data_IF_062284108580
#
_entry.id   IF_062284108580
#
_cell.length_a   1.000
_cell.length_b   1.000
_cell.length_c   1.000
_cell.angle_alpha   90.00
_cell.angle_beta   90.00
_cell.angle_gamma   90.00
#
_symmetry.space_group_name_H-M   'P 1'
#
loop_
_entity.id
_entity.type
_entity.pdbx_description
1 polymer ?
#
# COMPACT_ATOMS: atom_id res chain seq x y z
N UNK A 1 -6.08 24.45 -22.83
CA UNK A 1 -6.58 24.87 -21.61
C UNK A 1 -4.84 24.34 -20.82
N UNK A 2 -4.04 25.68 -20.24
CA UNK A 2 -3.03 25.36 -19.28
C UNK A 2 -3.14 25.47 -18.13
N UNK A 3 -2.30 24.18 -17.22
CA UNK A 3 -2.64 24.15 -16.17
C UNK A 3 -1.56 25.16 -15.47
N UNK A 4 -2.21 26.43 -14.52
CA UNK A 4 -1.40 27.24 -13.71
C UNK A 4 -0.50 26.51 -12.98
N UNK A 5 0.56 27.29 -12.65
CA UNK A 5 1.82 26.88 -11.77
C UNK A 5 1.11 26.89 -9.81
N UNK A 6 0.38 27.33 -9.71
CA UNK A 6 -0.20 27.29 -8.09
C UNK A 6 -0.88 26.10 -8.53
N UNK A 7 -2.00 25.67 -9.11
CA UNK A 7 -2.40 24.38 -9.53
C UNK A 7 -1.59 23.38 -9.37
N UNK A 8 -0.22 22.70 -10.26
CA UNK A 8 0.53 22.46 -10.08
C UNK A 8 0.94 22.20 -8.87
N UNK A 9 1.62 23.26 -8.12
CA UNK A 9 2.08 23.50 -6.80
C UNK A 9 0.94 22.71 -5.75
N UNK A 10 -0.35 22.83 -5.86
CA UNK A 10 -1.43 22.55 -5.08
C UNK A 10 -1.57 20.46 -5.08
N UNK A 11 -1.61 20.44 -6.84
CA UNK A 11 -1.44 18.77 -6.88
C UNK A 11 -0.11 18.26 -6.29
N UNK A 12 1.02 18.63 -6.18
CA UNK A 12 2.10 18.30 -5.78
C UNK A 12 2.27 18.16 -4.93
N UNK A 13 1.75 19.09 -3.74
CA UNK A 13 1.30 19.11 -2.16
C UNK A 13 0.42 17.82 -1.84
N UNK A 14 -0.57 17.32 -2.41
CA UNK A 14 -1.29 16.68 -2.16
C UNK A 14 -1.02 14.89 -2.17
N UNK A 15 0.06 14.54 -3.22
CA UNK A 15 0.71 13.64 -3.43
C UNK A 15 1.06 12.87 -2.06
N UNK A 16 1.98 13.82 -1.05
CA UNK A 16 2.40 13.33 0.04
C UNK A 16 1.20 12.85 1.02
N UNK A 17 0.28 13.37 0.92
CA UNK A 17 -1.27 12.23 1.52
C UNK A 17 -1.58 11.46 0.52
N UNK A 18 -1.98 11.66 -0.29
CA UNK A 18 -2.21 10.10 -1.40
C UNK A 18 -1.08 9.37 -1.01
N UNK A 19 0.08 9.38 -0.91
CA UNK A 19 1.22 7.95 -0.52
C UNK A 19 1.15 7.68 1.10
N UNK A 20 1.07 8.61 1.73
CA UNK A 20 0.63 8.45 3.36
C UNK A 20 -0.56 7.10 3.81
N UNK A 21 -1.41 8.05 2.68
CA UNK A 21 -2.62 7.51 3.07
C UNK A 21 -2.77 5.92 2.67
N UNK A 22 -1.99 5.61 1.05
CA UNK A 22 -1.87 4.10 1.11
C UNK A 22 -1.13 3.81 2.04
N UNK A 23 0.09 3.89 2.46
CA UNK A 23 0.73 2.77 3.62
C UNK A 23 -0.22 2.93 4.84
N UNK A 24 -1.37 3.06 5.13
CA UNK A 24 -1.84 3.27 6.53
C UNK A 24 -3.17 2.11 5.35
N UNK A 25 -3.19 2.25 4.67
CA UNK A 25 -4.77 1.93 3.71
C UNK A 25 -3.86 -0.28 3.65
N UNK A 26 -2.42 -0.27 3.45
CA UNK A 26 -2.22 -1.05 3.51
C UNK A 26 -1.85 -1.80 4.87
N UNK A 27 -1.65 -1.50 5.59
CA UNK A 27 -2.27 -1.63 7.15
C UNK A 27 -3.36 -2.47 7.33
N UNK A 28 -4.63 -1.35 7.27
CA UNK A 28 -5.89 -1.81 7.49
C UNK A 28 -6.30 -3.26 7.00
N UNK A 29 -5.73 -2.82 5.70
CA UNK A 29 -6.23 -4.05 4.63
C UNK A 29 -5.59 -5.42 4.55
N UNK A 30 -4.31 -5.41 5.48
CA UNK A 30 -3.54 -6.34 6.28
C UNK A 30 -4.69 -6.78 7.36
N UNK A 31 -4.78 -5.67 8.29
CA UNK A 31 -5.45 -5.84 9.48
C UNK A 31 -6.88 -6.90 9.32
N UNK A 32 -7.62 -6.11 8.67
CA UNK A 32 -9.12 -6.90 8.35
C UNK A 32 -8.94 -7.89 7.21
N UNK A 33 -8.09 -8.54 7.30
CA UNK A 33 -8.12 -10.31 6.59
C UNK A 33 -8.62 -11.25 7.82
N UNK A 34 -9.55 -12.01 7.08
CA UNK A 34 -10.56 -13.16 8.31
C UNK A 34 -9.52 -13.57 9.31
N UNK A 35 -8.57 -14.08 8.99
CA UNK A 35 -7.53 -15.05 9.50
C UNK A 35 -6.56 -14.30 10.85
N UNK A 36 -6.86 -12.56 10.85
CA UNK A 36 -6.14 -12.14 11.44
C UNK A 36 -6.85 -11.74 13.18
N UNK A 37 -6.54 -11.90 13.83
CA UNK A 37 -7.21 -12.07 15.27
C UNK A 37 -6.05 -11.03 16.33
N UNK A 38 -7.03 -9.77 16.44
CA UNK A 38 -6.64 -9.16 17.27
C UNK A 38 -6.02 -9.47 18.93
N UNK A 39 -4.85 -9.09 19.37
CA UNK A 39 -5.01 -9.24 20.55
C UNK A 39 -5.52 -8.47 21.58
N UNK A 40 -6.38 -9.29 22.61
CA UNK A 40 -7.02 -8.71 23.50
C UNK A 40 -6.73 -7.80 24.92
N UNK A 41 -4.93 -8.81 24.82
CA UNK A 41 -4.04 -7.75 26.09
C UNK A 41 -2.96 -7.61 25.17
N UNK A 42 -1.63 -6.89 25.74
CA UNK A 42 -0.04 -6.88 25.70
C UNK A 42 0.89 -7.30 27.02
N UNK A 43 1.40 -8.24 27.35
CA UNK A 43 2.06 -7.90 28.71
C UNK A 43 4.07 -7.66 28.68
N UNK A 44 4.23 -7.01 29.31
CA UNK A 44 5.69 -6.60 29.43
C UNK A 44 6.20 -7.02 31.04
N UNK A 45 7.00 -8.16 31.11
CA UNK A 45 7.83 -8.45 32.14
C UNK A 45 9.35 -7.38 32.32
N UNK A 46 8.95 -7.07 33.25
CA UNK A 46 10.29 -5.87 34.00
C UNK A 46 10.79 -6.43 34.78
N UNK A 47 12.00 -7.37 34.95
CA UNK A 47 12.92 -7.67 35.35
C UNK A 47 13.28 -6.62 36.86
N UNK A 48 13.02 -7.41 38.20
CA UNK A 48 13.91 -6.79 38.70
C UNK A 48 14.93 -7.33 39.55
N UNK A 49 15.79 -6.40 39.50
CA UNK A 49 17.48 -6.54 39.44
C UNK A 49 18.36 -7.57 40.77
N UNK A 50 17.30 -7.45 41.76
CA UNK A 50 17.55 -8.30 43.21
C UNK A 50 16.97 -9.55 43.48
N UNK A 51 16.20 -9.90 42.43
CA UNK A 51 15.52 -10.94 43.05
C UNK A 51 14.89 -11.52 41.68
N UNK A 52 14.91 -13.18 41.29
CA UNK A 52 14.08 -13.57 40.29
C UNK A 52 12.70 -13.48 40.17
N UNK A 53 12.43 -12.00 40.14
CA UNK A 53 10.98 -11.76 39.97
C UNK A 53 10.89 -10.56 38.57
N UNK A 54 9.81 -10.58 38.67
CA UNK A 54 8.94 -9.71 37.39
C UNK A 54 7.76 -9.20 37.98
N UNK A 55 7.73 -8.10 37.40
CA UNK A 55 6.78 -6.76 37.86
C UNK A 55 6.05 -6.92 36.42
N UNK A 56 5.34 -7.42 36.23
CA UNK A 56 3.98 -7.48 35.04
C UNK A 56 3.20 -5.80 34.49
N UNK A 57 3.77 -5.40 33.72
CA UNK A 57 2.42 -4.38 33.01
C UNK A 57 1.73 -4.87 31.80
N UNK A 58 0.57 -4.23 31.81
CA UNK A 58 -0.24 -4.62 30.44
C UNK A 58 -0.93 -3.88 30.03
N UNK A 59 -1.39 -3.54 28.51
CA UNK A 59 -1.98 -2.78 27.69
C UNK A 59 -3.16 -3.65 26.86
N UNK A 60 -4.64 -3.34 27.74
CA UNK A 60 -5.48 -4.19 26.83
C UNK A 60 -5.73 -3.80 25.64
N UNK A 61 -6.24 -4.32 24.60
CA UNK A 61 -6.53 -4.47 23.14
C UNK A 61 -5.50 -3.50 22.64
N UNK A 62 -4.08 -3.91 22.39
CA UNK A 62 -3.29 -2.99 21.67
C UNK A 62 -3.56 -2.65 20.69
N UNK A 63 -4.12 -4.02 19.46
CA UNK A 63 -4.19 -3.96 18.29
C UNK A 63 -5.12 -2.98 17.77
N UNK A 64 -6.51 -3.07 18.97
CA UNK A 64 -7.62 -2.62 18.46
C UNK A 64 -7.59 -0.50 18.27
N UNK A 65 -6.69 -0.33 19.62
CA UNK A 65 -6.61 1.10 19.88
C UNK A 65 -5.64 1.61 18.51
N UNK A 66 -4.61 0.68 17.76
CA UNK A 66 -3.65 0.99 16.92
C UNK A 66 -4.26 1.14 15.84
N UNK A 67 -5.27 -0.15 15.33
CA UNK A 67 -6.47 -0.16 14.35
C UNK A 67 -7.42 1.21 14.29
N UNK A 68 -8.25 1.92 14.91
CA UNK A 68 -8.77 2.68 15.21
C UNK A 68 -7.06 4.32 14.92
N UNK A 69 -6.33 4.47 15.64
CA UNK A 69 -5.43 5.30 14.93
C UNK A 69 -4.87 5.24 13.79
N UNK A 70 -4.54 4.13 13.00
CA UNK A 70 -4.39 3.98 11.19
C UNK A 70 -5.67 4.39 10.71
N UNK A 71 -7.03 4.12 11.11
CA UNK A 71 -8.51 4.43 10.56
C UNK A 71 -8.61 5.86 10.53
N UNK A 72 -8.31 6.36 11.50
CA UNK A 72 -8.67 7.81 11.79
C UNK A 72 -7.39 8.34 11.01
N UNK A 73 -6.11 8.44 11.34
CA UNK A 73 -5.12 8.29 10.30
C UNK A 73 -5.35 8.38 8.87
N UNK A 74 -5.59 7.26 8.47
CA UNK A 74 -6.34 7.10 6.78
C UNK A 74 -7.09 7.88 5.92
N UNK A 75 -8.08 8.18 7.11
CA UNK A 75 -9.30 8.94 6.81
C UNK A 75 -8.76 10.83 6.54
N UNK A 76 -8.12 10.75 7.62
CA UNK A 76 -7.46 11.96 7.68
C UNK A 76 -6.43 12.34 6.41
N UNK A 77 -6.05 11.60 5.87
CA UNK A 77 -4.76 11.39 4.71
C UNK A 77 -5.78 11.78 3.68
N UNK A 78 -6.87 11.10 3.28
CA UNK A 78 -7.42 10.70 2.45
C UNK A 78 -8.41 12.27 2.07
N UNK A 79 -8.88 12.63 3.41
CA UNK A 79 -9.65 13.96 3.41
C UNK A 79 -8.91 15.01 2.37
N UNK A 80 -7.58 15.21 3.40
CA UNK A 80 -6.73 15.96 2.87
C UNK A 80 -6.13 15.62 1.02
N UNK A 81 -5.85 15.16 0.81
CA UNK A 81 -6.00 14.79 -0.45
C UNK A 81 -6.98 15.61 -1.53
N UNK A 82 -8.09 14.68 -0.81
CA UNK A 82 -9.31 14.80 -1.77
C UNK A 82 -9.76 16.93 -2.13
N UNK A 83 -9.15 17.36 -0.37
CA UNK A 83 -9.92 18.97 -0.13
C UNK A 83 -8.37 19.40 -1.21
N UNK A 84 -7.01 19.05 -1.62
CA UNK A 84 -6.18 19.57 -2.10
C UNK A 84 -6.69 19.24 -3.71
N UNK A 85 -7.23 18.19 -4.04
CA UNK A 85 -7.56 17.87 -5.77
C UNK A 85 -8.87 18.49 -5.85
N UNK A 86 -9.94 19.01 -4.98
CA UNK A 86 -10.75 19.47 -5.62
C UNK A 86 -10.97 20.84 -5.42
N UNK A 87 -10.75 21.51 -4.34
CA UNK A 87 -11.03 22.83 -3.87
C UNK A 87 -9.83 23.87 -4.31
N UNK A 88 -9.76 24.36 -4.85
CA UNK A 88 -8.53 25.37 -5.87
C UNK A 88 -8.31 26.93 -4.46
N UNK A 89 -9.26 26.84 -3.88
CA UNK A 89 -9.36 27.85 -2.72
C UNK A 89 -8.31 27.13 -1.45
N UNK A 90 -7.68 25.87 -1.28
CA UNK A 90 -7.19 25.34 -0.08
C UNK A 90 -6.00 25.56 -0.65
N UNK A 91 -5.39 25.72 0.96
CA UNK A 91 -4.13 25.23 0.71
C UNK A 91 -3.34 24.79 2.01
N UNK A 92 -2.31 24.28 1.63
CA UNK A 92 -1.65 23.55 2.89
C UNK A 92 -1.39 24.28 3.89
N UNK A 93 -1.55 25.51 4.44
CA UNK A 93 -1.52 26.25 5.43
C UNK A 93 -2.70 25.84 6.09
N UNK A 94 -4.34 25.64 5.49
CA UNK A 94 -5.51 25.73 5.57
C UNK A 94 -5.67 24.35 6.21
N UNK A 95 -5.33 23.33 5.62
CA UNK A 95 -5.15 21.82 6.08
C UNK A 95 -4.50 21.44 7.45
N UNK A 96 -3.35 22.47 7.69
CA UNK A 96 -2.77 22.04 8.66
C UNK A 96 -2.94 22.81 9.91
N UNK A 97 -4.01 23.93 9.93
CA UNK A 97 -4.76 24.73 10.58
C UNK A 97 -6.28 24.04 11.17
N UNK A 98 -6.14 22.59 10.25
CA UNK A 98 -7.57 22.04 10.93
C UNK A 98 -6.71 21.20 12.06
N UNK A 99 -5.57 21.01 12.48
CA UNK A 99 -5.10 20.40 13.42
C UNK A 99 -5.24 18.50 13.59
N UNK A 100 -5.70 17.65 12.66
CA UNK A 100 -6.02 16.36 12.59
C UNK A 100 -7.42 16.31 13.26
N UNK A 101 -8.42 17.61 13.08
CA UNK A 101 -9.48 17.34 13.21
C UNK A 101 -10.39 16.97 11.49
N UNK A 102 -11.07 15.54 11.49
CA UNK A 102 -11.48 14.95 10.73
C UNK A 102 -13.02 15.77 9.82
N UNK A 103 -13.92 16.40 10.81
CA UNK A 103 -15.29 17.16 10.64
C UNK A 103 -14.65 18.42 10.00
N UNK A 104 -13.59 19.62 10.37
CA UNK A 104 -13.04 20.46 9.70
C UNK A 104 -12.51 20.11 8.34
N UNK A 105 -12.20 18.78 7.99
CA UNK A 105 -11.31 18.46 6.90
C UNK A 105 -12.49 18.05 6.07
N UNK A 106 -13.67 17.85 6.12
CA UNK A 106 -14.87 17.54 5.54
C UNK A 106 -15.38 19.23 4.90
N UNK A 107 -15.37 19.98 5.56
CA UNK A 107 -15.77 21.28 5.07
C UNK A 107 -14.76 22.01 3.72
N UNK A 108 -13.86 20.82 3.34
CA UNK A 108 -12.97 21.21 2.52
C UNK A 108 -12.85 19.94 0.83
N UNK A 109 -13.31 18.94 1.47
CA UNK A 109 -14.31 17.88 0.58
C UNK A 109 -15.45 17.88 0.34
N UNK A 110 -15.72 17.32 -0.50
CA UNK A 110 -17.23 16.95 -1.52
C UNK A 110 -17.71 16.05 -0.95
N UNK A 111 -16.74 15.27 0.19
CA UNK A 111 -17.49 14.43 1.13
C UNK A 111 -18.09 15.25 1.99
N UNK A 112 -19.37 15.38 2.72
CA UNK A 112 -20.26 15.66 3.43
C UNK A 112 -20.78 14.62 4.54
N UNK A 113 -21.80 14.67 5.82
CA UNK A 113 -22.52 14.40 6.31
C UNK A 113 -23.75 13.36 5.40
N UNK A 114 -24.21 14.31 4.79
CA UNK A 114 -24.83 13.60 3.95
C UNK A 114 -24.85 12.28 2.48
N UNK A 115 -23.64 13.12 2.36
CA UNK A 115 -22.97 12.00 1.15
C UNK A 115 -22.43 10.52 2.01
N UNK A 116 -22.00 10.67 3.07
CA UNK A 116 -21.69 9.29 3.92
C UNK A 116 -22.90 8.58 4.51
N UNK A 117 -23.89 9.29 5.07
CA UNK A 117 -25.19 8.34 5.27
C UNK A 117 -25.95 7.69 4.34
N UNK A 118 -25.63 8.11 3.30
CA UNK A 118 -25.72 7.96 1.77
C UNK A 118 -25.47 6.79 1.74
N UNK A 119 -24.03 6.88 1.51
CA UNK A 119 -22.91 5.58 1.41
C UNK A 119 -22.39 4.07 2.31
N UNK A 120 -23.08 4.68 3.87
CA UNK A 120 -22.76 3.78 4.69
C UNK A 120 -24.26 3.68 5.32
N UNK A 121 -24.05 2.25 5.85
CA UNK A 121 -25.71 1.70 6.76
C UNK A 121 -25.80 2.30 8.25
N UNK A 122 -26.36 2.51 8.63
CA UNK A 122 -26.84 3.04 9.72
C UNK A 122 -26.29 2.49 10.95
N UNK A 123 -25.70 1.44 10.85
CA UNK A 123 -24.29 0.55 12.14
C UNK A 123 -23.01 1.24 11.72
N UNK A 124 -22.98 1.17 10.10
CA UNK A 124 -21.65 1.82 9.80
C UNK A 124 -20.94 3.32 9.89
N UNK A 125 -22.27 4.04 10.04
CA UNK A 125 -22.53 5.85 9.71
C UNK A 125 -22.29 5.94 11.47
N UNK A 126 -23.24 5.42 12.39
CA UNK A 126 -22.82 5.25 13.52
C UNK A 126 -21.13 5.30 14.20
N UNK A 127 -20.72 4.34 13.66
CA UNK A 127 -18.94 3.83 13.89
C UNK A 127 -18.19 4.69 13.64
N UNK A 128 -18.41 5.07 11.83
CA UNK A 128 -17.85 6.46 11.49
C UNK A 128 -17.79 7.74 11.73
N UNK A 129 -19.01 7.90 12.19
CA UNK A 129 -19.19 9.58 13.22
C UNK A 129 -18.58 9.51 14.32
N UNK A 130 -18.34 8.04 14.80
CA UNK A 130 -17.61 8.10 15.93
C UNK A 130 -16.05 8.30 15.67
N UNK A 131 -15.52 7.65 15.09
CA UNK A 131 -13.81 7.98 14.38
C UNK A 131 -14.06 9.59 14.30
N UNK A 132 -15.17 9.87 13.25
CA UNK A 132 -14.75 11.37 12.89
C UNK A 132 -14.76 11.96 13.76
N UNK A 133 -15.13 11.89 15.35
CA UNK A 133 -14.88 12.52 16.12
C UNK A 133 -13.98 12.41 17.37
N UNK A 134 -12.96 11.18 17.14
CA UNK A 134 -11.71 11.12 18.12
C UNK A 134 -10.99 12.31 17.99
N UNK A 135 -10.51 12.45 18.95
CA UNK A 135 -9.59 13.18 19.32
C UNK A 135 -8.45 12.35 19.35
N UNK A 136 -7.56 12.63 17.98
CA UNK A 136 -6.40 11.79 17.77
C UNK A 136 -5.51 11.32 19.02
N UNK A 137 -4.73 12.50 19.59
CA UNK A 137 -4.12 12.81 20.53
C UNK A 137 -4.49 11.86 21.79
N UNK A 138 -5.87 11.97 22.02
CA UNK A 138 -6.30 11.42 23.51
C UNK A 138 -5.88 9.62 23.53
N UNK A 139 -6.78 9.48 22.10
CA UNK A 139 -6.33 7.71 21.93
C UNK A 139 -4.89 7.53 21.72
N UNK A 140 -4.04 8.22 21.42
CA UNK A 140 -2.58 8.13 21.40
C UNK A 140 -1.85 7.93 22.52
N UNK A 141 -2.47 8.26 23.81
CA UNK A 141 -1.63 9.11 24.65
C UNK A 141 -2.88 8.68 26.33
N UNK A 142 -3.74 8.38 25.77
CA UNK A 142 -4.87 7.81 26.86
C UNK A 142 -5.48 9.11 27.54
N UNK A 143 -5.31 10.43 27.23
CA UNK A 143 -5.64 11.56 28.15
C UNK A 143 -7.14 11.63 28.41
N UNK A 144 -7.78 10.96 27.94
CA UNK A 144 -9.36 11.03 28.18
C UNK A 144 -10.01 9.61 28.43
N UNK A 145 -11.10 9.21 28.97
CA UNK A 145 -11.88 7.83 28.88
C UNK A 145 -12.77 7.92 27.85
N UNK A 146 -12.15 6.60 26.90
CA UNK A 146 -12.71 6.68 25.63
C UNK A 146 -13.43 4.62 25.51
N UNK A 147 -14.68 4.78 24.99
CA UNK A 147 -15.22 3.05 24.91
C UNK A 147 -14.99 3.08 23.21
N UNK A 148 -14.73 2.64 22.81
CA UNK A 148 -14.63 1.72 21.30
C UNK A 148 -15.40 0.83 21.06
N UNK A 149 -16.40 1.04 20.34
CA UNK A 149 -16.92 -0.01 19.23
C UNK A 149 -16.45 -0.44 18.14
N UNK A 150 -15.98 -1.83 18.60
CA UNK A 150 -15.69 -2.43 17.11
C UNK A 150 -16.60 -3.71 16.28
N UNK A 151 -16.94 -2.89 15.61
CA UNK A 151 -17.90 -4.63 14.33
C UNK A 151 -17.10 -4.43 13.67
N UNK A 152 -15.69 -5.59 12.71
CA UNK A 152 -14.94 -5.71 11.77
C UNK A 152 -15.33 -5.80 10.53
N UNK A 153 -16.73 -6.00 10.44
CA UNK A 153 -17.45 -6.01 8.86
C UNK A 153 -18.20 -4.22 8.44
N UNK A 154 -18.26 -3.60 9.92
CA UNK A 154 -18.34 -1.76 9.86
C UNK A 154 -16.95 -1.13 9.31
N UNK A 155 -16.64 -1.89 9.96
CA UNK A 155 -14.89 -1.43 9.94
C UNK A 155 -14.26 -1.56 8.37
N UNK A 156 -14.41 -2.74 8.11
CA UNK A 156 -13.90 -3.19 6.48
C UNK A 156 -14.81 -2.01 5.82
N UNK A 157 -16.27 -1.69 5.40
CA UNK A 157 -16.99 -1.29 5.14
C UNK A 157 -16.56 0.62 4.65
N UNK A 158 -16.11 0.83 6.32
CA UNK A 158 -15.57 1.88 6.48
C UNK A 158 -14.46 2.34 5.76
N UNK A 159 -13.63 1.30 5.61
CA UNK A 159 -11.87 1.01 4.81
C UNK A 159 -12.42 1.31 3.78
N UNK A 160 -13.31 0.75 2.92
CA UNK A 160 -13.40 0.36 1.69
C UNK A 160 -14.37 1.04 0.76
N UNK A 161 -14.85 2.17 1.73
CA UNK A 161 -15.71 3.69 0.97
C UNK A 161 -14.45 4.87 1.07
N UNK A 162 -13.92 5.07 2.30
CA UNK A 162 -12.61 6.00 1.91
C UNK A 162 -11.34 5.64 0.97
N UNK A 163 -11.21 4.34 0.59
CA UNK A 163 -10.57 3.84 -0.47
C UNK A 163 -10.90 4.02 -1.76
N UNK A 164 -12.48 3.53 -1.49
CA UNK A 164 -12.70 3.96 -3.66
C UNK A 164 -13.11 5.64 -3.29
N UNK A 165 -13.46 6.36 -2.42
CA UNK A 165 -13.43 8.05 -2.52
C UNK A 165 -11.95 8.09 -2.73
N UNK A 166 -10.58 8.16 -2.34
CA UNK A 166 -9.71 8.20 -2.63
C UNK A 166 -9.08 7.68 -4.09
N UNK A 167 -9.33 6.60 -4.22
CA UNK A 167 -9.23 6.25 -5.69
C UNK A 167 -10.00 6.73 -6.79
N UNK A 168 -10.98 7.10 -7.00
CA UNK A 168 -11.35 7.77 -7.45
C UNK A 168 -11.28 9.15 -8.17
N UNK A 169 -11.02 9.55 -6.85
CA UNK A 169 -10.63 11.40 -6.87
C UNK A 169 -9.14 10.95 -8.02
N UNK A 170 -8.11 10.23 -7.84
CA UNK A 170 -6.91 10.12 -8.47
C UNK A 170 -7.63 10.24 -9.90
N UNK A 171 -8.22 9.16 -9.87
CA UNK A 171 -8.68 8.41 -11.43
C UNK A 171 -8.89 9.75 -12.01
N UNK A 172 -10.10 10.48 -11.17
CA UNK A 172 -10.88 11.68 -12.24
C UNK A 172 -9.34 12.88 -12.19
N UNK A 173 -8.66 12.94 -11.76
CA UNK A 173 -7.95 14.65 -11.60
C UNK A 173 -6.32 14.20 -12.08
N UNK A 174 -6.01 12.87 -11.78
CA UNK A 174 -4.48 12.70 -12.36
C UNK A 174 -4.54 11.97 -13.48
N UNK A 175 -5.79 10.61 -13.49
CA UNK A 175 -5.37 9.82 -14.80
C UNK A 175 -6.07 9.95 -15.97
N UNK A 176 -6.97 11.21 -16.11
CA UNK A 176 -7.36 12.01 -17.49
C UNK A 176 -6.11 11.85 -18.11
N UNK A 177 -6.08 11.50 -19.61
CA UNK A 177 -5.29 11.71 -20.15
C UNK A 177 -4.80 13.08 -20.64
N UNK A 178 -5.49 14.28 -20.79
CA UNK A 178 -4.87 15.76 -20.29
C UNK A 178 -3.99 16.04 -19.41
N UNK A 179 -3.99 15.69 -18.24
CA UNK A 179 -3.15 15.90 -16.91
C UNK A 179 -2.00 14.89 -17.02
N UNK A 180 -2.11 13.10 -18.02
CA UNK A 180 -0.79 12.53 -17.89
C UNK A 180 0.31 12.96 -18.21
N UNK A 181 0.24 13.68 -19.75
CA UNK A 181 1.25 13.75 -20.71
C UNK A 181 2.25 15.47 -19.93
N UNK A 182 1.33 16.18 -19.12
CA UNK A 182 1.94 17.09 -18.92
C UNK A 182 2.53 17.21 -17.84
N UNK A 183 1.87 16.64 -16.92
CA UNK A 183 2.22 16.38 -15.42
C UNK A 183 3.47 15.57 -15.45
N UNK A 184 3.06 13.86 -16.26
CA UNK A 184 4.88 13.65 -16.52
C UNK A 184 6.01 14.25 -16.87
N UNK A 185 6.06 14.97 -18.14
CA UNK A 185 6.44 16.00 -18.75
C UNK A 185 7.14 17.10 -17.73
N UNK A 186 6.54 17.83 -17.61
CA UNK A 186 7.10 19.34 -16.05
C UNK A 186 6.81 19.05 -15.09
N UNK A 187 7.23 18.10 -14.40
CA UNK A 187 7.89 17.57 -12.68
C UNK A 187 9.17 16.90 -13.35
N UNK A 188 9.93 16.31 -14.77
CA UNK A 188 10.86 15.63 -14.89
C UNK A 188 12.14 16.80 -14.88
N UNK A 189 11.47 17.86 -14.76
CA UNK A 189 12.39 18.85 -15.24
C UNK A 189 12.62 19.91 -14.17
N UNK A 190 11.54 20.08 -13.06
CA UNK A 190 11.50 21.19 -11.99
C UNK A 190 11.88 20.72 -10.77
N UNK A 191 11.39 19.51 -10.16
CA UNK A 191 11.87 18.89 -8.95
C UNK A 191 12.94 17.93 -8.95
N UNK A 192 13.90 17.97 -8.31
CA UNK A 192 14.69 16.76 -7.50
C UNK A 192 13.54 15.78 -7.24
N UNK A 193 12.74 15.22 -7.57
CA UNK A 193 11.81 14.26 -7.35
C UNK A 193 12.43 13.23 -6.31
N UNK A 194 12.07 13.37 -5.14
CA UNK A 194 12.17 12.30 -4.50
C UNK A 194 11.11 11.14 -4.87
N UNK A 195 11.92 10.60 -5.79
CA UNK A 195 11.65 8.68 -6.11
C UNK A 195 12.32 7.98 -5.01
N UNK A 196 11.30 7.99 -4.32
CA UNK A 196 11.31 6.19 -3.39
C UNK A 196 11.50 5.65 -4.37
N UNK A 197 12.58 4.90 -4.88
CA UNK A 197 13.26 3.98 -5.66
C UNK A 197 13.43 3.17 -4.71
N UNK A 198 12.00 2.90 -4.72
CA UNK A 198 12.20 1.08 -3.45
C UNK A 198 12.99 0.49 -4.95
N UNK A 199 13.96 -0.32 -5.03
CA UNK A 199 14.75 -0.77 -5.47
C UNK A 199 13.95 -2.11 -5.99
N UNK A 200 12.91 -2.69 -6.39
CA UNK A 200 12.63 -3.79 -7.00
C UNK A 200 13.49 -3.90 -8.10
N UNK A 201 14.47 -4.61 -7.35
CA UNK A 201 16.03 -5.16 -8.31
C UNK A 201 15.31 -5.33 -9.68
N UNK A 202 15.76 -4.37 -10.80
CA UNK A 202 15.13 -4.62 -12.02
C UNK A 202 16.25 -5.82 -12.81
N UNK A 203 16.94 -6.60 -11.68
CA UNK A 203 18.00 -7.96 -11.40
C UNK A 203 17.44 -9.13 -12.27
N UNK A 204 17.71 -9.73 -13.21
CA UNK A 204 17.63 -11.08 -13.11
C UNK A 204 17.29 -11.80 -12.28
N UNK A 205 16.60 -12.81 -11.23
CA UNK A 205 16.67 -13.86 -9.92
C UNK A 205 18.06 -14.83 -10.33
N UNK A 206 19.14 -14.46 -9.39
CA UNK A 206 20.32 -15.39 -9.23
C UNK A 206 19.98 -16.31 -9.32
N UNK A 207 18.69 -17.28 -8.59
CA UNK A 207 18.36 -18.63 -8.20
C UNK A 207 17.15 -18.18 -8.38
N UNK A 208 16.75 -19.43 -8.85
CA UNK A 208 15.28 -19.69 -8.98
C UNK A 208 14.90 -21.10 -8.98
N UNK A 209 14.07 -21.70 -7.82
CA UNK A 209 13.80 -23.52 -7.40
C UNK A 209 13.55 -23.77 -8.36
N UNK A 210 13.93 -25.04 -8.78
CA UNK A 210 13.74 -25.90 -9.76
C UNK A 210 12.40 -26.50 -10.16
N UNK A 211 11.20 -26.58 -9.70
CA UNK A 211 9.69 -26.65 -9.61
C UNK A 211 9.69 -25.55 -9.98
N UNK A 212 9.85 -24.37 -9.70
CA UNK A 212 9.16 -23.00 -10.07
C UNK A 212 9.55 -22.77 -11.54
N UNK A 213 10.77 -22.55 -11.51
CA UNK A 213 11.78 -22.83 -13.27
C UNK A 213 10.86 -23.57 -14.39
N UNK A 214 10.81 -24.69 -14.17
CA UNK A 214 10.11 -25.40 -15.08
C UNK A 214 8.70 -25.53 -15.42
N UNK A 215 7.92 -24.44 -14.27
CA UNK A 215 6.63 -24.62 -14.61
C UNK A 215 6.20 -23.35 -15.54
N UNK A 216 7.47 -22.58 -15.19
CA UNK A 216 7.13 -21.17 -16.47
C UNK A 216 7.51 -21.41 -17.62
N UNK A 217 8.57 -22.05 -18.04
CA UNK A 217 9.34 -22.65 -18.81
C UNK A 217 8.34 -23.58 -19.95
N UNK A 218 7.80 -24.68 -18.76
CA UNK A 218 7.12 -25.30 -19.92
C UNK A 218 5.51 -25.52 -19.57
N UNK A 219 4.98 -23.71 -19.91
CA UNK A 219 3.81 -23.28 -19.69
C UNK A 219 2.98 -24.12 -18.57
N UNK A 220 3.69 -24.45 -17.19
CA UNK A 220 2.65 -25.27 -16.41
C UNK A 220 2.88 -24.19 -14.87
N UNK A 221 2.86 -22.57 -15.25
CA UNK A 221 2.89 -21.86 -14.22
C UNK A 221 1.11 -21.92 -13.42
N UNK A 222 1.04 -22.34 -12.61
CA UNK A 222 -0.18 -22.74 -11.72
C UNK A 222 -1.66 -22.39 -12.56
N UNK A 223 -2.51 -23.45 -13.12
CA UNK A 223 -3.76 -23.71 -12.93
C UNK A 223 -4.79 -22.73 -12.76
N UNK A 224 -5.11 -22.38 -14.34
CA UNK A 224 -6.47 -22.59 -14.54
C UNK A 224 -7.16 -23.57 -15.41
N UNK A 225 -7.23 -24.46 -14.87
CA UNK A 225 -8.31 -25.88 -15.30
C UNK A 225 -9.20 -25.34 -15.54
N UNK A 226 -9.58 -25.33 -16.97
CA UNK A 226 -10.82 -25.04 -17.17
C UNK A 226 -11.53 -26.55 -17.18
N UNK A 227 -12.04 -27.11 -16.10
CA UNK A 227 -12.92 -28.71 -16.68
C UNK A 227 -13.62 -28.33 -17.30
N UNK A 228 -13.99 -28.87 -19.32
CA UNK A 228 -15.12 -29.15 -19.49
C UNK A 228 -15.49 -30.12 -20.04
N UNK A 229 -16.82 -31.19 -19.56
CA UNK A 229 -17.15 -32.27 -19.75
C UNK A 229 -16.98 -33.06 -20.76
N UNK A 230 -15.87 -34.83 -20.27
CA UNK A 230 -15.72 -35.48 -21.02
C UNK A 230 -14.67 -35.84 -22.38
N UNK A 231 -14.36 -34.89 -22.56
CA UNK A 231 -13.39 -34.61 -23.22
C UNK A 231 -12.10 -33.82 -23.31
N UNK A 232 -10.89 -33.90 -22.34
CA UNK A 232 -9.32 -33.92 -22.51
C UNK A 232 -9.12 -32.82 -21.93
N UNK A 233 -8.27 -32.52 -20.90
CA UNK A 233 -7.54 -31.21 -20.52
C UNK A 233 -6.94 -30.40 -21.53
N UNK A 234 -7.91 -29.68 -22.17
CA UNK A 234 -7.46 -28.44 -22.82
C UNK A 234 -6.43 -26.87 -22.08
N UNK A 235 -5.18 -26.78 -22.05
CA UNK A 235 -4.91 -25.74 -21.64
C UNK A 235 -5.37 -23.88 -22.21
N UNK A 236 -6.17 -23.33 -21.55
CA UNK A 236 -6.43 -22.23 -22.20
C UNK A 236 -5.66 -21.01 -22.51
N UNK A 237 -5.26 -21.01 -23.41
CA UNK A 237 -4.03 -19.92 -23.65
C UNK A 237 -3.99 -18.49 -22.97
N UNK A 238 -3.12 -18.54 -21.78
CA UNK A 238 -3.49 -17.24 -20.86
C UNK A 238 -2.67 -15.93 -21.79
N UNK A 239 -3.09 -14.42 -21.89
CA UNK A 239 -2.26 -13.53 -22.12
C UNK A 239 -1.22 -13.23 -21.31
N UNK A 240 -0.88 -14.18 -20.23
CA UNK A 240 0.36 -13.67 -19.94
C UNK A 240 1.25 -14.96 -19.86
N UNK A 241 1.21 -16.07 -20.40
CA UNK A 241 1.91 -17.42 -20.32
C UNK A 241 3.10 -16.65 -21.94
N UNK A 242 4.28 -17.21 -21.06
CA UNK A 242 5.49 -17.01 -22.30
C UNK A 242 5.42 -17.79 -23.46
N UNK A 243 5.68 -17.20 -24.23
CA UNK A 243 5.86 -17.54 -26.28
C UNK A 243 7.37 -18.72 -25.64
N UNK A 244 6.90 -19.90 -26.77
CA UNK A 244 8.17 -20.75 -26.93
C UNK A 244 9.47 -20.07 -26.94
N UNK A 245 9.38 -18.89 -28.18
CA UNK A 245 10.97 -18.02 -27.36
C UNK A 245 11.65 -17.44 -26.42
N UNK A 246 11.01 -17.54 -25.67
CA UNK A 246 10.96 -16.93 -24.76
C UNK A 246 11.20 -17.69 -23.35
N UNK A 247 10.67 -18.85 -23.66
CA UNK A 247 10.55 -20.24 -22.26
C UNK A 247 11.88 -20.39 -23.01
N UNK A 248 12.69 -20.56 -24.39
CA UNK A 248 13.62 -20.79 -24.60
C UNK A 248 15.14 -19.99 -24.48
N UNK A 249 14.77 -19.19 -24.54
CA UNK A 249 15.68 -17.55 -23.95
C UNK A 249 15.84 -17.68 -22.51
N UNK A 250 15.03 -17.77 -21.75
CA UNK A 250 14.91 -18.57 -20.12
C UNK A 250 15.74 -19.71 -19.83
N UNK A 251 15.12 -20.67 -20.54
CA UNK A 251 16.08 -22.38 -20.39
C UNK A 251 17.54 -21.69 -21.12
N UNK A 252 18.15 -20.85 -21.62
CA UNK A 252 19.50 -20.48 -22.14
C UNK A 252 20.22 -20.35 -21.26
N UNK A 253 19.58 -19.28 -20.48
CA UNK A 253 20.35 -18.36 -19.70
C UNK A 253 20.92 -18.22 -18.21
N UNK A 254 19.83 -19.80 -17.94
CA UNK A 254 19.77 -20.14 -16.59
C UNK A 254 20.57 -21.86 -16.58
N UNK A 255 21.38 -22.09 -15.21
CA UNK A 255 22.02 -23.34 -15.59
C UNK A 255 21.28 -24.14 -14.41
N UNK A 256 21.15 -25.22 -14.24
CA UNK A 256 20.76 -26.00 -13.18
C UNK A 256 21.86 -27.06 -12.19
N UNK A 257 22.18 -26.32 -11.39
CA UNK A 257 23.05 -26.81 -10.08
C UNK A 257 22.68 -26.65 -8.72
N UNK A 258 22.60 -27.94 -8.04
CA UNK A 258 22.50 -27.85 -6.45
C UNK A 258 20.57 -27.56 -6.35
N UNK A 259 19.87 -28.47 -7.06
CA UNK A 259 18.85 -28.60 -6.81
C UNK A 259 17.66 -27.13 -7.14
N UNK A 260 18.44 -26.45 -7.95
CA UNK A 260 17.88 -25.18 -8.19
C UNK A 260 18.67 -24.56 -9.71
N UNK A 261 17.82 -23.75 -10.40
CA UNK A 261 18.49 -22.85 -11.70
C UNK A 261 19.23 -21.68 -10.93
N UNK A 262 20.33 -21.63 -11.36
CA UNK A 262 21.34 -20.52 -11.17
C UNK A 262 21.37 -19.35 -12.78
N UNK A 263 21.40 -18.19 -12.51
CA UNK A 263 21.67 -16.95 -13.57
C UNK A 263 23.33 -17.59 -13.79
N UNK A 264 23.62 -18.00 -15.49
CA UNK A 264 24.96 -18.06 -15.49
C UNK A 264 25.58 -16.69 -15.63
N UNK A 265 27.41 -16.78 -15.27
CA UNK A 265 28.01 -15.74 -15.07
C UNK A 265 28.29 -15.11 -16.29
N UNK A 266 28.00 -14.10 -16.43
CA UNK A 266 28.56 -13.36 -17.57
C UNK A 266 26.95 -12.36 -18.27
N UNK A 267 25.63 -12.63 -17.52
CA UNK A 267 24.70 -12.21 -18.26
C UNK A 267 24.40 -10.11 -18.21
N UNK A 268 24.56 -9.11 -19.46
CA UNK A 268 24.86 -8.33 -19.44
C UNK A 268 23.30 -7.56 -18.99
N UNK A 269 23.44 -6.01 -18.31
CA UNK A 269 22.28 -5.33 -17.97
C UNK A 269 21.10 -5.76 -18.53
N UNK A 270 21.11 -5.57 -19.79
CA UNK A 270 20.32 -5.55 -20.99
C UNK A 270 19.32 -6.46 -21.38
N UNK A 271 19.84 -7.95 -20.66
CA UNK A 271 19.60 -9.49 -20.94
C UNK A 271 18.71 -9.56 -19.46
N UNK A 272 19.65 -9.21 -18.57
CA UNK A 272 19.22 -9.54 -16.79
C UNK A 272 17.48 -8.81 -16.84
N UNK A 273 17.52 -7.41 -17.62
CA UNK A 273 16.39 -6.39 -17.58
C UNK A 273 15.16 -7.63 -18.07
N UNK A 274 15.77 -7.75 -19.55
CA UNK A 274 14.19 -8.93 -20.23
C UNK A 274 14.22 -10.02 -19.74
N UNK A 275 15.09 -10.61 -18.95
CA UNK A 275 14.71 -11.96 -17.88
C UNK A 275 14.04 -11.50 -16.93
N UNK A 276 14.22 -10.61 -15.83
CA UNK A 276 13.18 -9.91 -15.08
C UNK A 276 11.71 -9.44 -15.22
N UNK A 277 11.57 -8.68 -16.70
CA UNK A 277 10.33 -8.73 -17.45
C UNK A 277 9.69 -10.09 -17.74
N UNK A 278 10.24 -11.00 -18.12
CA UNK A 278 9.73 -12.50 -18.30
C UNK A 278 9.45 -13.08 -16.98
N UNK A 279 9.90 -13.06 -16.04
CA UNK A 279 9.41 -13.48 -14.72
C UNK A 279 8.53 -12.64 -13.92
N UNK A 280 8.55 -11.04 -14.47
CA UNK A 280 7.19 -11.05 -14.13
C UNK A 280 6.03 -10.97 -14.96
N UNK A 281 5.85 -11.08 -16.26
CA UNK A 281 4.84 -11.38 -17.50
C UNK A 281 4.93 -12.64 -16.94
N UNK A 282 5.63 -13.76 -16.65
CA UNK A 282 5.02 -15.38 -15.26
C UNK A 282 4.36 -15.27 -13.94
N UNK A 283 4.14 -13.82 -13.61
CA UNK A 283 4.01 -13.89 -12.61
C UNK A 283 4.52 -14.42 -11.40
N UNK A 284 6.01 -14.30 -11.76
CA UNK A 284 6.65 -14.50 -10.57
C UNK A 284 7.62 -13.66 -9.19
N UNK A 285 6.75 -13.89 -8.29
CA UNK A 285 7.21 -12.89 -7.30
C UNK A 285 8.74 -13.42 -6.61
N UNK A 286 9.15 -12.74 -7.19
CA UNK A 286 10.75 -12.79 -6.36
C UNK A 286 10.94 -13.02 -4.92
N UNK A 287 11.95 -13.81 -4.57
CA UNK A 287 12.37 -13.90 -3.22
C UNK A 287 12.44 -12.25 -2.65
N UNK A 288 11.46 -12.25 -1.15
CA UNK A 288 11.91 -11.29 -0.34
C UNK A 288 13.15 -10.63 -0.68
N UNK A 289 14.61 -9.13 -0.65
CA UNK A 289 15.68 -9.12 -0.92
C UNK A 289 15.73 -9.32 0.71
N UNK A 290 16.40 -10.08 1.02
CA UNK A 290 17.30 -9.93 2.71
C UNK A 290 17.60 -8.53 3.08
N UNK A 291 17.03 -7.42 2.98
CA UNK A 291 17.20 -6.14 3.60
C UNK A 291 18.03 -6.02 5.20
N UNK A 292 19.35 -6.10 5.48
CA UNK A 292 19.85 -5.03 6.05
C UNK A 292 19.35 -3.61 5.82
N UNK A 293 18.78 -3.12 6.64
CA UNK A 293 18.81 -2.17 6.75
C UNK A 293 19.15 -1.12 7.35
N UNK A 294 20.01 -0.36 6.79
CA UNK A 294 21.38 0.41 7.37
C UNK A 294 20.67 2.21 7.23
N UNK A 295 20.39 2.65 8.66
CA UNK A 295 19.97 3.98 8.94
C UNK A 295 20.93 4.73 9.31
N UNK A 296 21.05 5.85 8.00
CA UNK A 296 22.19 6.53 8.27
C UNK A 296 23.34 6.76 8.72
N UNK A 297 23.97 7.44 7.49
CA UNK A 297 25.23 8.43 7.52
C UNK A 297 24.91 9.53 8.11
N UNK A 298 25.43 9.89 9.43
CA UNK A 298 25.41 11.15 9.74
C UNK A 298 26.58 12.35 8.70
N UNK A 299 26.07 13.23 8.22
CA UNK A 299 26.58 14.15 7.90
C UNK A 299 26.50 14.88 8.98
N UNK A 300 28.02 14.52 10.21
CA UNK A 300 28.43 15.76 10.52
C UNK A 300 29.21 17.35 9.69
N UNK A 301 27.97 17.97 10.98
CA UNK A 301 29.24 19.73 9.96
C UNK A 301 30.05 19.71 10.27
N UNK A 302 30.67 20.02 8.97
CA UNK A 302 32.34 20.60 9.07
C UNK A 302 32.72 21.56 10.08
#
# INVERSE_FOLDING_TARGET
MELKLSELKRITNAEKFFSAALIDLSFLEKSLKIDNTFRGEFTVDIPLIEKDECLTESILSPDHIHFILFLHSFIEKTLKYISLMINETVTNKKIFASKHNLRKLFKYSNLNEEKLKKLLEERDYEICSYVLNLKYSDVRYFSSLQSFIFDRDSLHNIVNIFKKELIDCRSKYLYDVKYRVKFVRKWRDRFSLFCVNIPVSKEAPKVVNATVFINITNHRSHIHLIEFGNNGIEYAPNKNALTDQECEFLTNVYEFKNSAYYLKENVDKQTSKKIFRLFAKANYRLPKPEKKISVGKQRLPE
#
